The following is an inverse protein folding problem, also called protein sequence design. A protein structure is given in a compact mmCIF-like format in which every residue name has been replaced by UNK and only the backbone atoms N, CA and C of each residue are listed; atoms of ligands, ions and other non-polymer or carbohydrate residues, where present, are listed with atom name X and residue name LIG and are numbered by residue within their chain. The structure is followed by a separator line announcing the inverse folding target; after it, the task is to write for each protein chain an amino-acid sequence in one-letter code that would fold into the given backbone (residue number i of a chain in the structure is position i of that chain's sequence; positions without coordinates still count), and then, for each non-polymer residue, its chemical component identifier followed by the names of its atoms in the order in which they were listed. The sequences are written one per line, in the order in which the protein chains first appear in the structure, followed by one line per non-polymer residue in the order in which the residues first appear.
data_IF_994442086061
#
_entry.id   IF_994442086061
#
_cell.length_a   1.000
_cell.length_b   1.000
_cell.length_c   1.000
_cell.angle_alpha   90.00
_cell.angle_beta   90.00
_cell.angle_gamma   90.00
#
_symmetry.space_group_name_H-M   'P 1'
#
loop_
_entity.id
_entity.type
_entity.pdbx_description
1 polymer ?
#
# COMPACT_ATOMS: atom_id res chain seq x y z
N UNK A 1 8.77 2.31 -6.70
CA UNK A 1 9.01 2.24 -5.50
C UNK A 1 7.99 2.22 -4.62
N UNK A 2 6.65 1.42 -4.01
CA UNK A 2 5.59 1.80 -3.64
C UNK A 2 5.06 2.82 -2.41
N UNK A 3 6.48 3.15 -1.84
CA UNK A 3 6.47 4.38 -1.13
C UNK A 3 6.24 5.70 -1.68
N UNK A 4 7.50 5.43 -3.09
CA UNK A 4 7.04 7.06 -3.66
C UNK A 4 5.57 7.06 -4.35
N UNK A 5 4.65 6.07 -4.94
CA UNK A 5 3.07 6.06 -5.24
C UNK A 5 2.50 6.57 -4.27
N UNK A 6 2.72 5.79 -3.03
CA UNK A 6 2.06 6.17 -1.94
C UNK A 6 2.07 8.29 -1.75
N UNK A 7 3.38 8.76 -1.36
CA UNK A 7 3.81 10.15 -1.59
C UNK A 7 2.73 10.75 -2.80
N UNK A 8 2.72 10.04 -3.90
CA UNK A 8 2.30 10.90 -5.20
C UNK A 8 0.66 11.04 -4.84
N UNK A 9 0.07 9.85 -4.73
CA UNK A 9 -1.50 9.94 -4.41
C UNK A 9 -1.82 10.26 -3.12
N UNK A 10 -1.47 10.09 -2.29
CA UNK A 10 -1.63 10.90 -0.53
C UNK A 10 -1.02 12.20 0.00
N UNK A 11 -0.14 12.85 -0.85
CA UNK A 11 0.58 14.00 -0.75
C UNK A 11 1.48 14.22 0.86
N UNK A 12 1.48 12.76 1.43
CA UNK A 12 2.25 12.85 2.42
C UNK A 12 3.31 11.50 2.85
N UNK A 13 4.36 11.04 3.80
CA UNK A 13 4.91 10.31 4.07
C UNK A 13 4.12 8.90 4.83
N UNK A 14 4.49 7.99 4.39
CA UNK A 14 3.69 6.77 5.24
C UNK A 14 4.08 6.87 6.59
N UNK A 15 3.01 6.50 7.30
CA UNK A 15 3.35 6.14 8.32
C UNK A 15 4.15 4.79 8.96
N UNK A 16 4.23 4.40 10.17
CA UNK A 16 5.05 3.11 10.35
C UNK A 16 4.26 2.04 10.22
N UNK A 17 2.62 1.96 10.73
CA UNK A 17 1.79 1.18 10.07
C UNK A 17 1.36 0.76 8.40
N UNK A 18 1.36 2.00 7.90
CA UNK A 18 1.14 1.95 5.91
C UNK A 18 2.56 1.49 5.90
N UNK A 19 3.93 1.54 6.05
CA UNK A 19 4.83 1.10 6.25
C UNK A 19 5.10 -0.02 5.79
N UNK A 20 4.39 -0.97 6.78
CA UNK A 20 4.44 -1.89 6.82
C UNK A 20 3.07 -3.28 5.51
N UNK A 21 2.57 -2.33 5.12
CA UNK A 21 1.01 -2.37 4.77
C UNK A 21 1.59 -2.47 3.39
N UNK A 22 2.80 -1.34 3.15
CA UNK A 22 3.69 -1.40 1.46
C UNK A 22 4.47 -2.51 1.33
N UNK A 23 4.59 -2.85 2.74
CA UNK A 23 5.60 -3.79 2.50
C UNK A 23 5.09 -5.22 2.67
N UNK A 24 4.05 -5.84 3.19
CA UNK A 24 3.27 -6.97 2.30
C UNK A 24 2.74 -6.76 1.31
N UNK A 25 2.11 -5.72 0.78
CA UNK A 25 1.76 -5.58 -0.88
C UNK A 25 3.05 -5.88 -1.64
N UNK A 26 4.30 -5.22 -1.50
CA UNK A 26 5.38 -5.46 -2.34
C UNK A 26 6.05 -7.03 -1.71
N UNK A 27 5.66 -7.89 -1.33
CA UNK A 27 5.94 -9.27 -0.89
C UNK A 27 4.83 -10.27 -1.09
N UNK A 28 3.73 -9.99 -1.26
CA UNK A 28 2.20 -10.85 -1.76
C UNK A 28 1.88 -10.57 -3.13
N UNK A 29 2.79 -10.30 -3.90
CA UNK A 29 2.82 -10.58 -5.34
C UNK A 29 1.58 -9.39 -5.77
N UNK A 30 2.08 -7.80 -6.09
CA UNK A 30 1.91 -7.06 -6.86
C UNK A 30 2.59 -5.81 -7.77
N UNK A 31 4.09 -6.05 -7.16
CA UNK A 31 4.93 -4.68 -7.52
C UNK A 31 5.24 -4.24 -8.80
N UNK A 32 4.89 -5.33 -10.04
CA UNK A 32 4.88 -5.30 -11.45
C UNK A 32 3.84 -4.46 -11.96
N UNK A 33 2.34 -5.20 -11.28
CA UNK A 33 1.02 -4.60 -11.67
C UNK A 33 0.67 -3.63 -11.44
N UNK A 34 1.11 -2.91 -9.98
CA UNK A 34 0.97 -1.61 -9.43
C UNK A 34 0.86 -0.60 -10.29
N UNK A 35 2.19 -0.52 -11.45
CA UNK A 35 2.74 0.38 -11.68
C UNK A 35 1.55 1.06 -13.40
N UNK A 36 0.53 -0.13 -13.55
CA UNK A 36 -0.43 0.51 -14.37
C UNK A 36 -1.61 1.67 -14.06
N UNK A 37 -1.63 1.64 -13.16
CA UNK A 37 -3.09 2.40 -12.84
C UNK A 37 -2.66 2.84 -11.29
N UNK A 38 -3.13 4.30 -11.07
CA UNK A 38 -3.19 5.24 -9.69
C UNK A 38 -4.16 4.72 -8.86
N UNK A 39 -5.46 4.18 -9.82
CA UNK A 39 -6.91 4.08 -8.73
C UNK A 39 -6.67 2.52 -8.20
N UNK A 40 -5.76 1.59 -8.99
CA UNK A 40 -5.58 0.68 -8.56
C UNK A 40 -4.67 0.57 -7.40
N UNK A 41 -3.59 1.25 -7.56
CA UNK A 41 -2.72 1.21 -6.62
C UNK A 41 -3.36 1.89 -5.10
N UNK A 42 -4.67 2.90 -5.11
CA UNK A 42 -5.16 3.22 -3.89
C UNK A 42 -6.14 2.17 -3.24
N UNK A 43 -6.86 0.95 -4.60
CA UNK A 43 -7.95 0.18 -3.87
C UNK A 43 -6.86 -0.54 -3.06
N UNK A 44 -6.15 -0.97 -3.86
CA UNK A 44 -4.93 -1.78 -3.24
C UNK A 44 -4.52 -1.69 -1.87
N UNK A 45 -3.90 -0.68 -1.82
CA UNK A 45 -3.79 -0.28 -0.19
C UNK A 45 -4.83 -0.17 0.53
N UNK A 46 -5.73 0.14 0.31
CA UNK A 46 -6.90 0.06 1.25
C UNK A 46 -7.62 -0.62 1.82
N UNK A 47 -7.56 -1.78 0.52
CA UNK A 47 -7.92 -3.02 1.08
C UNK A 47 -6.92 -3.81 1.86
N UNK A 48 -5.54 -3.66 1.66
CA UNK A 48 -4.76 -4.29 2.92
C UNK A 48 -3.92 -3.79 3.36
N UNK A 49 -4.90 -2.26 3.82
CA UNK A 49 -4.62 -1.50 5.27
C UNK A 49 -5.83 -2.07 5.53
N UNK A 50 -7.14 -1.71 5.45
CA UNK A 50 -8.28 -2.70 6.50
C UNK A 50 -8.28 -4.04 6.61
N UNK A 51 -7.72 -5.02 6.15
CA UNK A 51 -7.05 -6.34 6.57
C UNK A 51 -5.97 -6.23 7.58
N UNK A 52 -5.17 -5.49 6.90
CA UNK A 52 -4.37 -5.67 8.30
C UNK A 52 -4.59 -5.05 9.70
N UNK A 53 -5.61 -4.05 9.87
CA UNK A 53 -6.20 -3.65 11.11
C UNK A 53 -7.07 -4.41 11.16
N UNK A 54 -7.79 -5.31 10.71
CA UNK A 54 -9.13 -6.18 10.87
C UNK A 54 -8.88 -7.65 11.43
N UNK A 55 -7.13 -7.55 11.13
CA UNK A 55 -6.50 -9.05 11.71
C UNK A 55 -5.45 -9.05 12.92
N UNK A 56 -5.45 -7.74 13.28
CA UNK A 56 -3.89 -7.45 14.37
C UNK A 56 -3.00 -7.41 13.97
N UNK A 57 -3.35 -6.98 13.04
CA UNK A 57 -1.55 -7.19 12.35
C UNK A 57 -0.61 -6.27 11.89
N UNK A 58 -1.15 -5.02 12.63
CA UNK A 58 -0.84 -3.35 12.43
C UNK A 58 -1.31 -3.26 13.41
#
# INVERSE_FOLDING_TARGET
MLTKKFIENFGRTPTHKEAKVLEYIKSNCYGEYLNVDPQMFIDYFCKYYYYCVSKSFI
#
